data_IF_414635428711
#
_entry.id   IF_414635428711
#
_cell.length_a   1.000
_cell.length_b   1.000
_cell.length_c   1.000
_cell.angle_alpha   90.00
_cell.angle_beta   90.00
_cell.angle_gamma   90.00
#
_symmetry.space_group_name_H-M   'P 1'
#
loop_
_entity.id
_entity.type
_entity.pdbx_description
1 polymer ?
#
# COMPACT_ATOMS: atom_id res chain seq x y z
N UNK A 1 -4.00 3.71 72.63
CA UNK A 1 -3.76 4.75 71.50
C UNK A 1 -3.44 4.73 70.53
N UNK A 2 -3.19 4.18 69.52
CA UNK A 2 -4.07 3.41 68.29
C UNK A 2 -4.28 3.91 67.33
N UNK A 3 -4.37 3.56 66.36
CA UNK A 3 -4.80 3.19 65.10
C UNK A 3 -4.48 3.51 63.99
N UNK A 4 -4.17 3.61 62.85
CA UNK A 4 -4.61 3.55 61.53
C UNK A 4 -3.45 4.74 60.68
N UNK A 5 -2.28 3.42 60.13
CA UNK A 5 -1.60 4.05 59.13
C UNK A 5 -1.13 2.67 58.14
N UNK A 6 -2.33 2.03 58.00
CA UNK A 6 -2.50 0.51 56.81
C UNK A 6 -3.32 0.85 56.15
N UNK A 7 -3.27 1.86 54.76
CA UNK A 7 -3.96 1.39 54.06
C UNK A 7 -4.07 2.14 52.83
N UNK A 8 -2.48 2.50 52.30
CA UNK A 8 -2.57 3.35 50.78
C UNK A 8 -1.19 2.63 49.93
N UNK A 9 -1.31 1.38 49.85
CA UNK A 9 -0.05 1.08 48.67
C UNK A 9 -1.03 -0.29 48.01
N UNK A 10 -1.88 0.06 47.29
CA UNK A 10 -2.04 -1.45 46.29
C UNK A 10 -2.93 -1.06 45.44
N UNK A 11 -2.17 0.74 44.65
CA UNK A 11 -2.81 1.07 42.83
C UNK A 11 -2.15 1.32 42.23
N UNK A 12 -0.23 0.84 42.07
CA UNK A 12 0.31 1.70 41.34
C UNK A 12 1.37 0.50 40.42
N UNK A 13 0.76 -0.76 40.37
CA UNK A 13 1.27 -1.98 39.69
C UNK A 13 0.33 -2.52 38.45
N UNK A 14 -0.80 -1.78 37.87
CA UNK A 14 -1.25 -2.34 37.03
C UNK A 14 -0.13 -2.00 35.21
N UNK A 15 0.31 -1.30 34.92
CA UNK A 15 0.92 -0.60 33.96
C UNK A 15 2.16 -1.67 33.47
N UNK A 16 2.57 -2.99 34.31
CA UNK A 16 3.68 -3.83 33.48
C UNK A 16 2.92 -4.99 33.21
N UNK A 17 2.57 -4.73 31.72
CA UNK A 17 2.53 -5.75 30.93
C UNK A 17 2.81 -7.52 31.25
N UNK A 18 2.00 -7.92 31.76
CA UNK A 18 2.12 -9.52 32.11
C UNK A 18 3.20 -10.61 31.05
N UNK A 19 3.93 -11.14 31.78
CA UNK A 19 4.59 -12.27 31.08
C UNK A 19 3.37 -13.20 30.13
N UNK A 20 2.19 -13.05 30.07
CA UNK A 20 1.84 -13.51 29.70
C UNK A 20 1.53 -13.11 27.69
N UNK A 21 1.21 -11.62 28.18
CA UNK A 21 0.80 -10.84 27.16
C UNK A 21 2.06 -10.43 26.21
N UNK A 22 2.96 -10.53 26.62
CA UNK A 22 4.28 -10.29 26.09
C UNK A 22 4.72 -11.38 24.74
N UNK A 23 4.40 -12.85 25.65
CA UNK A 23 4.28 -14.37 25.18
C UNK A 23 3.41 -14.09 23.92
N UNK A 24 1.84 -13.87 24.29
CA UNK A 24 1.04 -13.74 22.76
C UNK A 24 0.80 -13.03 22.15
N UNK A 25 1.62 -11.52 22.53
CA UNK A 25 2.23 -10.53 21.26
C UNK A 25 3.16 -11.29 20.76
N UNK A 26 3.80 -11.67 21.19
CA UNK A 26 5.64 -12.26 20.24
C UNK A 26 5.20 -13.44 19.58
N UNK A 27 3.77 -14.73 20.05
CA UNK A 27 3.26 -15.34 19.28
C UNK A 27 2.64 -14.71 17.87
N UNK A 28 2.18 -13.84 17.88
CA UNK A 28 1.35 -13.48 17.60
C UNK A 28 1.78 -12.74 15.87
N UNK A 29 3.17 -12.09 16.44
CA UNK A 29 3.83 -11.28 15.29
C UNK A 29 5.25 -12.50 14.72
N UNK A 30 5.26 -13.21 15.43
CA UNK A 30 5.70 -14.79 14.72
C UNK A 30 4.44 -15.35 13.59
N UNK A 31 3.45 -15.86 13.86
CA UNK A 31 2.18 -16.20 13.20
C UNK A 31 2.03 -15.13 12.03
N UNK A 32 2.33 -13.87 12.17
CA UNK A 32 1.76 -13.04 11.05
C UNK A 32 2.87 -13.07 10.23
N UNK A 33 4.41 -13.25 10.52
CA UNK A 33 5.76 -13.47 9.45
C UNK A 33 5.74 -14.23 8.83
N UNK A 34 4.92 -15.39 9.51
CA UNK A 34 4.54 -16.91 8.59
C UNK A 34 3.65 -16.98 7.18
N UNK A 35 2.68 -16.12 7.77
CA UNK A 35 1.34 -16.10 6.44
C UNK A 35 1.50 -14.72 5.81
N UNK A 36 2.38 -14.13 6.38
CA UNK A 36 2.58 -13.03 5.30
C UNK A 36 3.19 -13.20 3.87
N UNK A 37 2.58 -13.61 2.90
CA UNK A 37 3.76 -13.47 1.54
C UNK A 37 3.44 -12.23 0.55
N UNK A 38 3.54 -12.02 -0.47
CA UNK A 38 3.48 -10.77 -1.52
C UNK A 38 2.61 -12.19 -2.33
N UNK A 39 1.51 -11.12 -3.18
CA UNK A 39 1.13 -11.94 -4.23
C UNK A 39 1.90 -11.92 -5.37
N UNK A 40 2.34 -13.79 -6.27
CA UNK A 40 2.29 -13.63 -7.32
C UNK A 40 1.67 -12.65 -8.50
N UNK A 41 0.87 -11.84 -8.74
CA UNK A 41 0.39 -11.26 -9.80
C UNK A 41 0.32 -9.91 -9.05
N UNK A 42 0.00 -9.43 -8.55
CA UNK A 42 0.03 -7.94 -7.98
C UNK A 42 0.85 -6.98 -6.99
N UNK A 43 2.00 -8.02 -6.45
CA UNK A 43 2.91 -7.68 -5.61
C UNK A 43 2.51 -7.17 -4.08
N UNK A 44 1.26 -6.99 -4.15
CA UNK A 44 0.97 -6.66 -2.64
C UNK A 44 0.93 -7.53 -1.63
N UNK A 45 0.89 -7.30 -0.29
CA UNK A 45 1.00 -8.08 0.92
C UNK A 45 -0.05 -8.62 0.77
N UNK A 46 -0.33 -10.04 1.21
CA UNK A 46 -1.34 -10.99 1.42
C UNK A 46 -1.15 -12.23 2.23
N UNK A 47 -2.42 -12.36 2.57
CA UNK A 47 -2.19 -14.05 3.20
C UNK A 47 -2.11 -15.34 2.68
N UNK A 48 -2.59 -15.03 1.21
CA UNK A 48 -3.26 -16.11 0.56
C UNK A 48 -2.32 -15.72 -1.01
N UNK A 49 -1.92 -16.64 -2.32
CA UNK A 49 -1.30 -16.20 -3.29
C UNK A 49 -2.06 -17.11 -4.63
N UNK A 50 -2.95 -16.34 -5.36
CA UNK A 50 -3.35 -15.05 -5.38
C UNK A 50 -3.73 -14.13 -4.34
N UNK A 51 -3.89 -12.93 -4.55
CA UNK A 51 -4.50 -12.28 -2.96
C UNK A 51 -5.82 -12.38 -3.34
N UNK A 52 -6.80 -12.03 -2.26
CA UNK A 52 -8.63 -11.99 -2.42
C UNK A 52 -8.89 -10.77 -3.59
N UNK A 53 -7.96 -9.91 -3.70
CA UNK A 53 -8.54 -8.77 -4.75
C UNK A 53 -7.90 -9.55 -6.26
N UNK A 54 -6.81 -10.14 -6.08
CA UNK A 54 -6.44 -10.50 -7.99
C UNK A 54 -7.30 -11.95 -7.86
N UNK A 55 -7.80 -12.66 -6.97
CA UNK A 55 -8.72 -13.90 -6.95
C UNK A 55 -10.57 -13.53 -7.29
N UNK A 56 -10.47 -12.31 -7.08
CA UNK A 56 -11.75 -11.75 -7.37
C UNK A 56 -12.28 -11.92 -8.68
N UNK A 57 -13.01 -12.61 -9.31
CA UNK A 57 -13.71 -12.94 -10.74
C UNK A 57 -14.55 -11.33 -10.92
N UNK A 58 -14.91 -11.26 -10.36
CA UNK A 58 -15.99 -9.65 -10.04
C UNK A 58 -15.21 -8.40 -11.03
N UNK A 59 -14.06 -8.59 -10.47
CA UNK A 59 -13.30 -7.30 -10.82
C UNK A 59 -12.76 -6.93 -12.41
N UNK A 60 -12.84 -5.81 -12.66
CA UNK A 60 -12.72 -5.68 -14.13
C UNK A 60 -10.87 -5.65 -14.49
N UNK A 61 -10.27 -6.99 -14.24
CA UNK A 61 -9.26 -7.17 -15.31
C UNK A 61 -8.65 -6.56 -15.93
N UNK A 62 -9.17 -5.59 -16.69
CA UNK A 62 -8.93 -4.96 -18.04
C UNK A 62 -8.20 -3.61 -17.51
N UNK A 63 -8.23 -2.85 -16.18
CA UNK A 63 -7.97 -1.79 -16.01
C UNK A 63 -7.20 -2.41 -14.39
N UNK A 64 -6.00 -1.95 -14.34
CA UNK A 64 -4.74 -1.75 -13.58
C UNK A 64 -4.55 -0.52 -12.49
N UNK A 65 -4.62 -0.18 -11.11
CA UNK A 65 -4.43 0.94 -10.30
C UNK A 65 -2.84 0.37 -9.91
N UNK A 66 -1.83 0.60 -10.33
CA UNK A 66 -0.11 1.43 -10.08
C UNK A 66 -0.18 2.46 -8.85
N UNK A 67 -0.10 1.59 -7.69
CA UNK A 67 0.58 2.17 -6.19
C UNK A 67 1.78 2.04 -6.12
N UNK A 68 2.72 2.93 -5.12
CA UNK A 68 3.20 2.84 -4.79
C UNK A 68 3.71 1.79 -3.38
N UNK A 69 2.90 1.64 -2.61
CA UNK A 69 2.63 1.00 -1.51
C UNK A 69 1.69 0.25 -1.27
N UNK A 70 1.79 -0.86 -0.59
CA UNK A 70 0.42 -1.91 -0.11
C UNK A 70 -0.58 -0.69 0.69
N UNK A 71 -0.21 0.12 1.57
CA UNK A 71 -1.07 0.62 2.26
C UNK A 71 -2.10 1.90 1.49
N UNK A 72 -1.75 1.85 0.17
CA UNK A 72 -2.44 2.58 -0.94
C UNK A 72 -3.56 1.84 -1.16
N UNK A 73 -3.34 0.69 -1.81
CA UNK A 73 -4.18 -0.49 -1.91
C UNK A 73 -5.74 -0.19 -0.90
N UNK A 74 -4.97 -0.30 0.59
CA UNK A 74 -5.96 -0.63 1.64
C UNK A 74 -6.67 0.83 1.76
N UNK A 75 -6.27 2.14 1.43
CA UNK A 75 -6.78 3.56 1.03
C UNK A 75 -7.88 3.59 0.14
N UNK A 76 -7.47 3.02 -0.47
CA UNK A 76 -8.02 2.87 -2.59
C UNK A 76 -9.36 1.95 -1.98
N UNK A 77 -9.36 0.49 -1.55
CA UNK A 77 -10.45 -0.36 -1.39
C UNK A 77 -11.08 0.07 0.25
N UNK A 78 -11.15 1.48 1.04
CA UNK A 78 -11.84 1.85 1.77
C UNK A 78 -13.04 2.77 1.34
N UNK A 79 -12.61 3.59 -0.30
CA UNK A 79 -13.69 3.88 -1.07
C UNK A 79 -14.75 3.35 -1.23
N UNK A 80 -14.30 1.98 -1.82
CA UNK A 80 -15.58 1.06 -2.11
C UNK A 80 -15.93 1.75 -3.80
N UNK A 81 -15.25 2.81 -4.37
CA UNK A 81 -15.36 3.07 -5.55
C UNK A 81 -14.58 2.58 -6.73
N UNK A 82 -13.39 1.30 -6.61
CA UNK A 82 -12.74 0.74 -7.54
C UNK A 82 -12.72 -0.12 -7.42
N UNK A 83 -13.03 -0.98 -8.92
CA UNK A 83 -13.11 -1.89 -8.89
C UNK A 83 -12.64 -3.21 -9.91
N UNK A 84 -11.22 -2.21 -10.40
CA UNK A 84 -10.16 -3.08 -11.16
C UNK A 84 -8.84 -3.76 -10.23
N UNK A 85 -8.23 -3.91 -11.07
CA UNK A 85 -6.64 -4.79 -10.23
C UNK A 85 -5.61 -3.61 -9.62
N UNK A 86 -5.25 -3.78 -9.21
CA UNK A 86 -3.93 -3.09 -8.42
C UNK A 86 -2.25 -3.45 -9.06
N UNK A 87 -1.18 -2.99 -8.79
CA UNK A 87 -0.23 -3.35 -8.85
C UNK A 87 0.76 -2.64 -7.76
N UNK A 88 1.44 -3.00 -7.00
CA UNK A 88 2.20 -1.70 -5.97
C UNK A 88 3.91 -2.33 -6.39
N UNK A 89 4.36 -1.16 -6.82
CA UNK A 89 5.75 -0.88 -6.94
C UNK A 89 6.81 -1.05 -5.74
N UNK A 90 6.21 -1.12 -4.42
CA UNK A 90 7.21 -1.47 -3.42
C UNK A 90 8.40 -0.13 -3.00
N UNK A 91 7.70 1.00 -3.83
CA UNK A 91 8.39 2.54 -3.69
C UNK A 91 8.58 3.48 -4.80
N UNK A 92 9.15 3.73 -5.16
CA UNK A 92 9.69 5.28 -6.07
C UNK A 92 11.07 5.08 -6.83
N UNK A 93 10.92 6.13 -7.70
CA UNK A 93 12.60 5.85 -8.37
C UNK A 93 13.39 7.52 -7.39
N UNK A 94 14.37 7.42 -6.48
CA UNK A 94 14.95 8.01 -6.06
C UNK A 94 16.22 8.25 -6.34
N UNK A 95 16.80 8.67 -7.25
CA UNK A 95 17.93 8.21 -7.81
C UNK A 95 19.34 9.14 -6.40
N UNK A 96 18.52 10.13 -5.68
CA UNK A 96 19.47 10.68 -4.44
C UNK A 96 19.57 9.36 -3.08
N UNK A 97 18.57 8.08 -3.32
CA UNK A 97 18.54 7.33 -2.30
C UNK A 97 19.27 6.04 -3.07
N UNK A 98 19.87 6.23 -4.60
CA UNK A 98 20.31 5.28 -5.15
C UNK A 98 19.24 4.63 -5.27
N UNK A 99 17.93 4.20 -5.35
CA UNK A 99 17.03 3.27 -5.43
C UNK A 99 16.01 3.87 -7.77
N UNK A 100 16.50 2.86 -8.48
CA UNK A 100 16.54 2.63 -9.54
C UNK A 100 15.33 2.02 -10.00
N UNK A 101 15.03 1.66 -11.07
CA UNK A 101 13.73 0.62 -11.63
C UNK A 101 13.84 -0.97 -11.10
N UNK A 102 15.12 -1.41 -11.06
CA UNK A 102 15.30 -2.45 -10.91
C UNK A 102 15.25 -3.08 -9.63
N UNK A 103 15.13 -2.27 -8.44
CA UNK A 103 14.50 -2.17 -6.73
C UNK A 103 12.96 -2.30 -6.94
N UNK A 104 12.49 -1.55 -7.92
CA UNK A 104 10.69 -1.93 -7.94
C UNK A 104 10.10 -2.84 -8.68
N UNK A 105 9.18 -3.07 -8.36
CA UNK A 105 7.73 -3.92 -9.27
C UNK A 105 7.55 -3.71 -10.68
N UNK A 106 8.65 -2.78 -11.23
CA UNK A 106 8.17 -2.66 -12.63
C UNK A 106 8.39 -3.52 -13.68
N UNK A 107 9.39 -4.82 -13.43
CA UNK A 107 9.18 -5.61 -14.51
C UNK A 107 8.33 -6.67 -14.43
N UNK A 108 7.95 -6.72 -13.46
CA UNK A 108 6.23 -7.47 -13.04
C UNK A 108 5.01 -6.92 -13.40
N UNK A 109 4.98 -5.49 -13.51
CA UNK A 109 3.75 -4.80 -14.14
C UNK A 109 4.28 -5.11 -15.28
N UNK A 110 5.44 -5.03 -16.15
CA UNK A 110 5.22 -4.98 -17.76
C UNK A 110 5.00 -6.21 -18.08
N UNK A 111 5.36 -7.34 -17.38
CA UNK A 111 4.79 -8.57 -17.08
C UNK A 111 3.80 -9.01 -17.74
N UNK A 112 2.69 -8.34 -16.86
CA UNK A 112 1.70 -8.33 -16.82
C UNK A 112 1.12 -7.28 -17.44
N UNK A 113 1.27 -6.52 -18.62
CA UNK A 113 1.18 -5.66 -19.31
C UNK A 113 1.13 -6.50 -20.81
N UNK A 114 1.91 -7.71 -20.83
CA UNK A 114 2.37 -7.90 -22.00
C UNK A 114 0.88 -8.93 -22.48
N UNK A 115 0.31 -9.67 -21.61
CA UNK A 115 -1.23 -9.96 -21.89
C UNK A 115 -2.04 -8.70 -22.52
N UNK A 116 -2.55 -8.81 -23.78
CA UNK A 116 -3.34 -8.06 -24.23
C UNK A 116 -4.93 -7.55 -23.43
N UNK A 117 -4.87 -8.60 -22.05
CA UNK A 117 -6.57 -8.35 -21.59
C UNK A 117 -6.71 -6.93 -20.56
N UNK A 118 -5.18 -5.94 -20.32
CA UNK A 118 -5.28 -5.01 -19.91
C UNK A 118 -5.30 -3.94 -20.73
N UNK A 119 -6.24 -2.63 -20.81
CA UNK A 119 -6.39 -1.84 -21.67
C UNK A 119 -6.23 -0.26 -21.11
N UNK A 120 -6.44 -0.52 -19.67
CA UNK A 120 -5.72 0.85 -18.62
C UNK A 120 -4.82 0.89 -17.94
N UNK A 121 -4.04 1.44 -17.40
CA UNK A 121 -3.21 1.66 -16.20
C UNK A 121 -3.22 3.24 -15.98
N UNK A 122 -3.89 3.12 -14.75
CA UNK A 122 -3.92 4.30 -14.06
C UNK A 122 -2.89 3.87 -12.69
N UNK A 123 -1.69 5.18 -13.06
CA UNK A 123 -0.90 5.65 -11.99
C UNK A 123 -1.10 6.30 -10.99
N UNK A 124 -0.98 6.20 -9.74
CA UNK A 124 -1.55 6.52 -8.46
C UNK A 124 0.15 6.56 -7.62
N UNK A 125 1.18 7.39 -8.13
CA UNK A 125 1.80 7.80 -7.46
C UNK A 125 1.79 9.19 -6.81
N UNK A 126 2.31 9.15 -5.64
CA UNK A 126 2.34 9.93 -4.76
C UNK A 126 2.31 11.34 -5.74
N UNK A 127 1.68 12.72 -5.23
CA UNK A 127 1.90 13.87 -5.89
C UNK A 127 3.55 14.99 -5.46
N UNK A 128 4.77 13.87 -5.25
CA UNK A 128 6.18 14.47 -4.63
C UNK A 128 6.77 14.56 -6.23
N UNK A 129 8.15 14.71 -5.88
CA UNK A 129 8.85 14.61 -7.09
C UNK A 129 9.80 13.09 -7.22
N UNK A 130 9.51 12.35 -6.68
CA UNK A 130 9.96 11.15 -7.02
C UNK A 130 8.61 10.36 -7.71
N UNK A 131 7.27 10.40 -6.51
CA UNK A 131 6.23 10.13 -7.59
C UNK A 131 6.07 10.49 -9.11
N UNK A 132 6.30 11.90 -9.30
CA UNK A 132 5.85 12.20 -10.60
C UNK A 132 7.02 11.44 -11.64
N UNK A 133 8.64 11.42 -11.10
CA UNK A 133 9.60 11.08 -11.91
C UNK A 133 9.16 9.46 -12.47
N UNK A 134 8.83 9.16 -11.58
CA UNK A 134 8.22 7.46 -11.38
C UNK A 134 7.03 7.49 -12.16
N UNK A 135 5.91 7.88 -12.55
CA UNK A 135 4.96 8.53 -13.44
C UNK A 135 5.17 8.46 -14.45
N UNK A 136 6.08 9.45 -14.66
CA UNK A 136 6.71 10.06 -16.69
C UNK A 136 7.39 8.56 -16.95
N UNK A 137 8.35 7.70 -16.10
CA UNK A 137 9.20 6.79 -16.43
C UNK A 137 8.21 5.56 -16.81
N UNK A 138 7.35 4.97 -15.75
CA UNK A 138 6.35 4.10 -16.25
C UNK A 138 5.51 4.72 -17.53
N UNK A 139 5.02 6.18 -17.82
CA UNK A 139 4.64 6.14 -18.18
C UNK A 139 5.23 5.70 -19.96
N UNK A 140 6.40 6.64 -20.00
CA UNK A 140 7.41 6.40 -21.41
C UNK A 140 7.63 3.97 -21.65
N UNK A 141 7.47 3.78 -20.64
CA UNK A 141 7.64 2.18 -20.69
C UNK A 141 6.52 1.82 -21.40
N UNK A 142 4.97 1.87 -20.59
CA UNK A 142 3.97 1.70 -20.69
C UNK A 142 3.24 2.30 -22.42
N UNK A 143 3.99 3.19 -22.95
CA UNK A 143 2.78 3.75 -23.76
C UNK A 143 3.05 2.92 -25.49
N UNK A 144 4.44 1.95 -25.61
CA UNK A 144 4.83 1.16 -26.93
C UNK A 144 3.87 0.00 -26.58
N UNK A 145 3.24 0.05 -25.44
CA UNK A 145 1.93 -1.37 -25.54
C UNK A 145 0.53 -1.49 -25.85
N UNK A 146 0.52 -0.47 -26.25
CA UNK A 146 -1.23 0.30 -26.55
C UNK A 146 -1.76 0.35 -25.85
N UNK A 147 -1.29 0.51 -24.49
CA UNK A 147 -2.11 0.61 -23.20
C UNK A 147 -2.49 1.64 -22.81
N UNK A 148 -3.73 1.89 -22.60
CA UNK A 148 -3.65 3.83 -22.57
C UNK A 148 -3.34 3.61 -20.61
N UNK A 149 -2.85 4.85 -20.80
CA UNK A 149 -2.17 5.60 -19.32
C UNK A 149 -2.62 6.77 -18.99
N UNK A 150 -3.49 6.71 -17.45
CA UNK A 150 -3.90 7.77 -17.18
C UNK A 150 -3.38 7.95 -16.02
N UNK A 151 -3.88 9.56 -15.02
CA UNK A 151 -3.43 9.50 -13.47
C UNK A 151 -4.23 9.71 -12.52
N UNK A 152 -4.00 9.78 -11.62
CA UNK A 152 -5.35 10.65 -10.38
C UNK A 152 -5.40 11.89 -10.56
N UNK A 153 -6.45 12.29 -10.76
CA UNK A 153 -6.95 13.57 -11.01
C UNK A 153 -6.37 14.29 -9.69
N UNK A 154 -5.87 15.51 -9.56
CA UNK A 154 -5.42 16.32 -9.01
C UNK A 154 -5.89 17.35 -8.64
N UNK A 155 -6.23 17.92 -7.68
CA UNK A 155 -7.32 18.99 -7.07
C UNK A 155 -6.98 19.55 -5.47
N UNK A 156 -8.09 20.90 -5.19
CA UNK A 156 -8.48 20.73 -3.60
C UNK A 156 -9.39 19.98 -3.40
N UNK A 157 -9.18 19.26 -2.18
CA UNK A 157 -10.31 18.31 -1.58
C UNK A 157 -11.65 19.32 -1.39
N UNK A 158 -12.65 19.00 -1.56
CA UNK A 158 -14.19 19.55 -1.20
C UNK A 158 -13.88 20.12 0.67
N UNK A 159 -13.98 21.20 0.86
CA UNK A 159 -13.52 21.91 1.90
C UNK A 159 -12.44 22.38 1.91
N UNK A 160 -11.45 22.44 0.95
CA UNK A 160 -9.90 22.98 1.37
C UNK A 160 -10.42 24.08 0.62
N UNK A 161 -9.18 25.30 1.49
CA UNK A 161 -8.86 26.35 0.87
C UNK A 161 -8.01 26.69 -0.32
N UNK A 162 -8.28 27.21 -0.80
CA UNK A 162 -7.54 27.55 -2.24
C UNK A 162 -6.10 28.80 -1.97
N UNK A 163 -6.42 29.46 -0.45
CA UNK A 163 -4.91 30.00 -0.04
C UNK A 163 -4.22 28.88 0.41
N UNK A 164 -3.99 27.55 0.84
CA UNK A 164 -2.87 26.88 1.31
C UNK A 164 -2.88 25.78 -0.07
N UNK A 165 -3.48 26.03 -1.32
CA UNK A 165 -2.55 25.50 -2.21
C UNK A 165 -1.73 25.62 -2.32
N UNK A 166 -0.01 24.75 -2.72
CA UNK A 166 0.93 24.79 -2.95
C UNK A 166 0.73 25.23 -4.36
N UNK A 167 1.10 26.18 -5.25
CA UNK A 167 1.75 26.03 -6.55
C UNK A 167 2.96 25.40 -7.21
#
# INVERSE_FOLDING_TARGET
MNTSFEKSQNSTDKRYTHKEDIDAFINVVHSARDKICYCSICCNLATSDPCEICGDNRRDSSVICVVEHPQDVQALEQSHEYHGLYHVLHGVLSPLDGIGPEQLKIKELLNRLADDTVKEVIIATDPNTEGEATAYYLSRLIKPLSVRVTRIARGLPAGGDVGYADS
#
